data_IF_438308359289
#
_entry.id   IF_438308359289
#
_cell.length_a   1.000
_cell.length_b   1.000
_cell.length_c   1.000
_cell.angle_alpha   90.00
_cell.angle_beta   90.00
_cell.angle_gamma   90.00
#
_symmetry.space_group_name_H-M   'P 1'
#
loop_
_entity.id
_entity.type
_entity.pdbx_description
1 polymer ?
#
# COMPACT_ATOMS: atom_id res chain seq x y z
N UNK A 1 35.61 23.76 -21.33
CA UNK A 1 34.57 23.03 -21.72
C UNK A 1 34.68 21.70 -21.01
N UNK A 2 34.23 21.18 -19.82
CA UNK A 2 33.51 20.23 -19.37
C UNK A 2 32.56 20.06 -18.52
N UNK A 3 30.87 20.42 -18.42
CA UNK A 3 29.95 20.83 -17.65
C UNK A 3 29.84 20.04 -16.23
N UNK A 4 29.69 20.49 -14.92
CA UNK A 4 29.16 20.25 -13.75
C UNK A 4 28.00 19.94 -13.73
N UNK A 5 28.21 18.15 -13.91
CA UNK A 5 26.31 17.54 -13.57
C UNK A 5 26.15 18.00 -12.40
N UNK A 6 25.29 18.84 -12.22
CA UNK A 6 24.71 19.72 -11.23
C UNK A 6 23.42 18.74 -11.19
N UNK A 7 23.52 18.18 -10.02
CA UNK A 7 22.28 17.29 -9.22
C UNK A 7 21.34 18.23 -9.25
N UNK A 8 20.19 18.26 -10.57
CA UNK A 8 18.79 19.28 -10.42
C UNK A 8 18.29 18.96 -9.08
N UNK A 9 18.25 19.70 -8.05
CA UNK A 9 17.36 19.49 -6.85
C UNK A 9 16.24 18.80 -7.01
N UNK A 10 15.38 17.83 -6.58
CA UNK A 10 14.27 17.04 -6.98
C UNK A 10 13.03 18.27 -6.69
N UNK A 11 12.17 18.22 -7.66
CA UNK A 11 11.41 19.33 -6.92
C UNK A 11 10.52 19.14 -5.19
N UNK A 12 10.13 20.26 -4.21
CA UNK A 12 10.35 20.27 -2.77
C UNK A 12 9.11 18.81 -2.86
N UNK A 13 9.60 17.45 -2.64
CA UNK A 13 8.96 17.13 -2.26
C UNK A 13 7.96 16.83 -1.01
N UNK A 14 6.39 16.40 -1.52
CA UNK A 14 5.28 16.71 -0.38
C UNK A 14 5.32 16.42 0.73
N UNK A 15 5.55 17.61 1.99
CA UNK A 15 6.10 16.78 3.09
C UNK A 15 5.33 15.53 3.37
N UNK A 16 3.94 15.05 2.93
CA UNK A 16 3.43 14.16 3.49
C UNK A 16 3.73 12.68 2.57
N UNK A 17 4.27 12.94 1.65
CA UNK A 17 5.00 11.95 0.77
C UNK A 17 6.21 11.55 1.49
N UNK A 18 6.72 12.79 1.41
CA UNK A 18 8.28 12.14 2.69
C UNK A 18 8.28 11.90 3.50
N UNK A 19 7.27 12.16 4.28
CA UNK A 19 6.70 11.35 5.60
C UNK A 19 6.38 10.07 5.29
N UNK A 20 5.26 9.18 4.61
CA UNK A 20 5.00 8.42 4.20
C UNK A 20 6.28 7.02 3.49
N UNK A 21 7.17 7.94 3.01
CA UNK A 21 8.22 7.37 2.47
C UNK A 21 9.56 6.65 3.49
N UNK A 22 9.11 7.33 4.98
CA UNK A 22 10.16 7.10 6.13
C UNK A 22 9.35 6.00 6.59
N UNK A 23 8.37 5.53 6.17
CA UNK A 23 8.26 4.16 6.90
C UNK A 23 8.56 2.90 5.73
N UNK A 24 8.74 3.04 4.47
CA UNK A 24 9.24 2.15 3.75
C UNK A 24 10.24 0.86 4.26
N UNK A 25 9.52 -0.28 4.45
CA UNK A 25 10.40 -1.28 4.72
C UNK A 25 10.87 -2.35 3.55
N UNK A 26 12.10 -2.36 3.78
CA UNK A 26 13.50 -3.16 2.76
C UNK A 26 13.64 -1.84 1.97
N UNK A 27 14.95 -1.92 1.72
CA UNK A 27 15.85 -0.65 0.25
C UNK A 27 15.78 -1.97 -0.87
N UNK A 28 15.93 -1.29 -1.99
CA UNK A 28 16.14 -2.09 -3.09
C UNK A 28 17.51 -1.33 -4.01
N UNK A 29 18.13 -2.35 -4.47
CA UNK A 29 19.42 -2.22 -4.66
C UNK A 29 18.90 -1.68 -6.51
N UNK A 30 17.65 -1.97 -7.27
CA UNK A 30 17.55 -1.16 -8.06
C UNK A 30 17.21 0.22 -8.21
N UNK A 31 17.48 1.19 -8.83
CA UNK A 31 16.89 2.84 -8.60
C UNK A 31 16.10 2.92 -9.16
N UNK A 32 15.38 2.31 -9.82
CA UNK A 32 14.41 2.23 -10.87
C UNK A 32 12.92 2.08 -10.01
N UNK A 33 13.31 0.76 -9.12
CA UNK A 33 12.05 0.16 -7.87
C UNK A 33 12.07 1.34 -6.92
N UNK A 34 12.72 1.83 -6.46
CA UNK A 34 12.52 3.30 -5.62
C UNK A 34 11.54 4.24 -6.04
N UNK A 35 12.17 4.62 -7.56
CA UNK A 35 11.41 6.08 -8.20
C UNK A 35 10.21 5.08 -8.27
N UNK A 36 10.16 3.82 -8.48
CA UNK A 36 8.69 3.77 -8.98
C UNK A 36 7.68 3.40 -7.29
N UNK A 37 8.65 3.01 -6.35
CA UNK A 37 7.66 3.60 -4.95
C UNK A 37 7.10 4.64 -4.85
N UNK A 38 7.84 5.98 -5.04
CA UNK A 38 7.75 6.81 -4.62
C UNK A 38 7.01 7.23 -5.62
N UNK A 39 6.22 6.95 -6.97
CA UNK A 39 5.86 7.48 -7.71
C UNK A 39 3.94 6.28 -7.22
N UNK A 40 4.32 5.48 -6.31
CA UNK A 40 3.21 4.50 -6.16
C UNK A 40 2.44 5.70 -4.34
N UNK A 41 3.63 5.62 -3.63
CA UNK A 41 3.22 6.65 -2.58
C UNK A 41 2.84 7.84 -2.96
N UNK A 42 3.39 9.33 -4.12
CA UNK A 42 2.79 10.48 -4.48
C UNK A 42 1.35 9.76 -4.99
N UNK A 43 1.14 8.66 -5.91
CA UNK A 43 -0.37 8.63 -6.74
C UNK A 43 -1.32 8.39 -5.18
N UNK A 44 -0.84 7.70 -3.97
CA UNK A 44 -1.88 7.61 -2.93
C UNK A 44 -2.27 8.58 -2.45
N UNK A 45 -1.20 9.63 -1.81
CA UNK A 45 -1.23 11.18 -1.04
C UNK A 45 -2.26 11.90 -2.51
N UNK A 46 -2.43 11.64 -3.02
CA UNK A 46 -3.12 12.67 -4.36
C UNK A 46 -4.63 11.89 -3.88
N UNK A 47 -4.91 10.62 -3.96
CA UNK A 47 -5.96 9.90 -3.89
C UNK A 47 -6.34 10.11 -2.43
N UNK A 48 -5.73 10.30 -1.15
CA UNK A 48 -6.35 10.62 -0.28
C UNK A 48 -6.31 11.94 0.51
N UNK A 49 -5.75 12.88 0.06
CA UNK A 49 -5.87 14.14 -0.05
C UNK A 49 -7.31 14.57 -0.92
N UNK A 50 -8.11 13.80 -1.89
CA UNK A 50 -9.33 14.13 -2.25
C UNK A 50 -10.29 13.49 -0.78
N UNK A 51 -9.89 12.56 -0.62
CA UNK A 51 -11.17 11.54 0.40
C UNK A 51 -11.01 11.94 1.91
N UNK A 52 -9.89 12.83 2.16
CA UNK A 52 -9.42 13.35 3.44
C UNK A 52 -8.82 12.61 4.44
N UNK A 53 -8.25 10.94 3.88
CA UNK A 53 -7.89 10.07 4.65
C UNK A 53 -6.62 9.56 4.72
N UNK A 54 -5.59 11.00 4.92
CA UNK A 54 -4.11 11.05 4.85
C UNK A 54 -3.68 11.21 6.09
N UNK A 55 -4.55 11.51 7.08
CA UNK A 55 -3.85 11.47 8.76
C UNK A 55 -3.89 10.21 9.32
N UNK A 56 -4.87 9.58 8.71
CA UNK A 56 -5.31 8.30 9.04
C UNK A 56 -4.58 7.17 8.76
N UNK A 57 -4.08 7.15 7.88
CA UNK A 57 -2.92 6.51 6.90
C UNK A 57 -1.60 6.94 7.90
N UNK A 58 -1.41 8.31 7.67
CA UNK A 58 0.00 8.38 8.76
C UNK A 58 0.02 7.81 9.82
N UNK A 59 -1.15 8.47 10.98
CA UNK A 59 -1.66 7.70 11.92
C UNK A 59 -1.55 6.02 11.96
N UNK A 60 -2.05 5.18 11.20
CA UNK A 60 -1.86 3.77 11.11
C UNK A 60 -0.12 3.29 11.14
N UNK A 61 0.48 3.89 10.26
CA UNK A 61 1.88 3.78 9.35
C UNK A 61 2.74 3.95 10.96
N UNK A 62 2.33 5.26 12.06
CA UNK A 62 3.02 5.54 13.39
C UNK A 62 2.56 5.00 14.06
N UNK A 63 1.93 4.21 14.44
CA UNK A 63 1.13 3.44 15.67
C UNK A 63 1.08 2.09 15.30
N UNK A 64 1.11 1.50 14.01
CA UNK A 64 0.93 0.27 13.82
C UNK A 64 -0.15 -0.74 14.02
N UNK A 65 -1.47 0.42 14.52
CA UNK A 65 -2.13 0.03 14.79
C UNK A 65 -3.48 -0.57 14.27
N UNK A 66 -3.58 -1.66 14.38
CA UNK A 66 -4.74 -2.87 13.50
C UNK A 66 -6.14 -2.21 13.88
N UNK A 67 -6.43 -0.93 14.76
CA UNK A 67 -7.78 -0.60 14.96
C UNK A 67 -8.00 0.62 14.73
N UNK A 68 -7.18 1.08 13.75
CA UNK A 68 -7.25 2.36 12.69
C UNK A 68 -8.21 2.53 11.75
N UNK A 69 -8.63 3.67 11.15
CA UNK A 69 -10.01 2.94 10.24
C UNK A 69 -9.29 2.88 8.81
N UNK A 70 -10.53 2.35 8.16
CA UNK A 70 -10.13 1.61 6.50
C UNK A 70 -9.88 2.78 6.35
N UNK A 71 -8.35 2.63 5.38
CA UNK A 71 -7.83 3.71 4.22
C UNK A 71 -8.03 3.00 3.17
N UNK A 72 -9.15 3.82 2.06
CA UNK A 72 -10.26 3.34 1.10
C UNK A 72 -9.66 4.11 0.09
N UNK A 73 -8.96 3.64 -1.24
CA UNK A 73 -9.11 3.70 -2.60
C UNK A 73 -10.08 3.40 -3.78
N UNK A 74 -10.73 3.95 -4.46
CA UNK A 74 -11.69 3.23 -5.76
C UNK A 74 -11.32 2.28 -6.36
N UNK A 75 -11.52 0.78 -6.26
CA UNK A 75 -11.85 -0.05 -7.11
C UNK A 75 -11.88 -0.17 -8.52
N UNK A 76 -10.93 -0.42 -9.34
CA UNK A 76 -11.06 -0.54 -10.79
C UNK A 76 -11.63 -1.84 -11.16
N UNK A 77 -12.55 -1.56 -12.08
CA UNK A 77 -13.04 -2.89 -12.70
C UNK A 77 -12.29 -4.13 -12.67
N UNK A 78 -11.29 -4.12 -13.02
CA UNK A 78 -10.19 -5.38 -12.74
C UNK A 78 -9.44 -5.80 -11.20
N UNK A 79 -9.82 -4.73 -10.55
CA UNK A 79 -9.25 -4.89 -8.86
C UNK A 79 -7.99 -4.56 -9.16
N UNK A 80 -7.32 -3.90 -10.35
CA UNK A 80 -5.73 -3.63 -10.49
C UNK A 80 -5.66 -2.40 -10.42
N UNK A 81 -4.36 -1.47 -9.79
CA UNK A 81 -3.65 -0.18 -9.27
C UNK A 81 -2.46 0.14 -10.68
N UNK A 82 -2.81 0.76 -11.61
CA UNK A 82 -1.53 1.10 -12.10
C UNK A 82 -1.10 2.42 -11.64
N UNK A 83 0.11 2.13 -11.72
CA UNK A 83 1.17 3.11 -11.31
C UNK A 83 2.41 2.81 -12.56
N UNK A 84 1.99 4.22 -13.40
CA UNK A 84 3.22 4.83 -14.45
C UNK A 84 2.85 3.60 -15.43
N UNK A 85 3.59 2.72 -15.72
CA UNK A 85 3.89 1.21 -17.00
C UNK A 85 3.16 -0.17 -16.07
N UNK A 86 3.47 -0.08 -14.80
CA UNK A 86 2.92 -1.29 -14.32
C UNK A 86 1.64 -1.03 -13.22
N UNK A 87 0.92 -2.37 -13.24
CA UNK A 87 -0.56 -2.84 -12.78
C UNK A 87 0.26 -3.34 -11.48
N UNK A 88 -0.37 -3.48 -10.55
CA UNK A 88 -0.20 -4.22 -9.48
C UNK A 88 -1.63 -4.69 -8.50
N UNK A 89 -1.44 -5.28 -7.53
CA UNK A 89 -2.92 -5.25 -6.78
C UNK A 89 -2.72 -4.76 -5.52
N UNK A 90 -3.67 -3.52 -4.72
CA UNK A 90 -3.38 -2.24 -4.11
C UNK A 90 -3.08 -2.85 -3.21
N UNK A 91 -3.91 -3.29 -2.40
CA UNK A 91 -3.65 -3.85 -1.07
C UNK A 91 -2.21 -4.80 -0.70
N UNK A 92 -2.03 -5.01 -2.08
CA UNK A 92 -0.81 -6.47 -1.47
C UNK A 92 0.47 -5.32 -1.90
N UNK A 93 0.76 -4.16 -2.65
CA UNK A 93 1.52 -3.21 -3.31
C UNK A 93 1.80 -2.70 -2.21
N UNK A 94 0.67 -1.78 -1.11
CA UNK A 94 0.98 -1.10 -0.07
C UNK A 94 1.18 -2.16 1.18
N UNK A 95 0.86 -3.18 1.32
CA UNK A 95 1.38 -4.27 2.90
C UNK A 95 2.90 -4.61 2.75
N UNK A 96 3.19 -5.12 1.38
CA UNK A 96 4.85 -5.06 0.67
C UNK A 96 5.76 -4.15 0.88
N UNK A 97 5.15 -2.33 0.74
CA UNK A 97 5.79 -1.54 0.97
C UNK A 97 6.55 -1.71 2.33
N UNK A 98 5.38 -1.66 3.19
CA UNK A 98 5.20 -0.88 4.35
C UNK A 98 5.26 -1.78 5.80
N UNK A 99 4.97 -3.12 5.69
CA UNK A 99 4.96 -4.21 6.76
C UNK A 99 5.80 -5.30 6.02
N UNK A 100 5.48 -6.02 4.61
CA UNK A 100 6.09 -7.48 4.59
C UNK A 100 6.58 -7.20 3.04
N UNK A 101 8.09 -6.66 3.59
CA UNK A 101 9.29 -6.65 1.97
C UNK A 101 8.89 -8.20 0.85
N UNK A 102 8.75 -9.08 1.47
CA UNK A 102 8.68 -10.42 1.37
C UNK A 102 7.76 -10.95 0.67
N UNK A 103 6.31 -10.01 0.74
CA UNK A 103 5.13 -10.39 0.18
C UNK A 103 4.93 -10.47 -1.20
N UNK A 104 4.82 -12.15 -1.66
CA UNK A 104 4.85 -12.37 -2.92
C UNK A 104 3.58 -11.99 -3.57
N UNK A 105 2.23 -12.19 -2.96
CA UNK A 105 1.37 -12.53 -3.69
C UNK A 105 0.03 -12.22 -2.50
N UNK A 106 -1.03 -12.08 -3.06
CA UNK A 106 -2.52 -11.57 -2.46
C UNK A 106 -2.87 -13.04 -1.39
N UNK A 107 -2.65 -14.13 -1.94
CA UNK A 107 -3.13 -14.94 -0.72
C UNK A 107 -2.55 -15.14 0.33
N UNK A 108 -1.33 -14.67 0.49
CA UNK A 108 -0.90 -14.30 1.98
C UNK A 108 -1.09 -13.34 2.58
N UNK A 109 -2.25 -12.45 2.36
CA UNK A 109 -2.96 -12.01 2.96
C UNK A 109 -4.61 -12.16 3.66
N UNK A 110 -4.57 -12.00 4.76
CA UNK A 110 -5.70 -11.74 4.95
C UNK A 110 -6.32 -10.82 6.14
N UNK A 111 -7.51 -10.30 5.62
CA UNK A 111 -7.88 -9.03 6.62
C UNK A 111 -8.47 -9.08 7.75
N UNK A 112 -8.35 -8.40 8.71
CA UNK A 112 -8.92 -8.27 9.96
C UNK A 112 -10.24 -8.54 10.14
N UNK A 113 -10.83 -8.74 11.15
CA UNK A 113 -12.34 -9.04 11.15
C UNK A 113 -13.11 -7.41 10.87
N UNK A 114 -12.45 -6.88 11.38
CA UNK A 114 -13.23 -4.94 11.40
C UNK A 114 -12.81 -4.35 10.27
N UNK A 115 -11.61 -5.14 8.99
CA UNK A 115 -11.70 -4.59 7.85
C UNK A 115 -13.35 -4.18 6.98
N UNK A 116 -14.22 -3.39 6.66
CA UNK A 116 -15.27 -2.88 6.26
C UNK A 116 -15.25 -3.29 4.93
N UNK A 117 -13.85 -2.65 4.39
CA UNK A 117 -13.73 -3.04 2.47
C UNK A 117 -12.76 -4.23 2.62
N UNK A 118 -12.61 -4.61 2.71
CA UNK A 118 -11.56 -6.07 2.30
C UNK A 118 -11.45 -6.44 0.69
N UNK A 119 -10.16 -6.30 0.36
CA UNK A 119 -10.57 -6.65 -1.26
C UNK A 119 -11.23 -7.81 -1.77
N UNK A 120 -11.29 -8.82 -0.79
CA UNK A 120 -12.25 -10.05 -1.43
C UNK A 120 -13.78 -9.61 -1.54
N UNK A 121 -14.35 -8.68 -1.32
CA UNK A 121 -15.93 -8.23 -0.88
C UNK A 121 -16.17 -7.59 -2.63
N UNK A 122 -15.13 -7.19 -3.05
CA UNK A 122 -15.53 -6.48 -4.23
C UNK A 122 -16.43 -5.14 -4.73
N UNK A 123 -16.15 -4.49 -3.78
CA UNK A 123 -17.26 -2.71 -2.91
C UNK A 123 -16.60 -2.51 -4.16
N UNK A 124 -16.79 -0.95 -4.50
CA UNK A 124 -16.74 -0.37 -5.53
C UNK A 124 -15.40 0.75 -4.76
N UNK A 125 -14.74 0.47 -3.64
CA UNK A 125 -13.68 1.15 -3.14
C UNK A 125 -13.34 -0.30 -2.06
N UNK A 126 -11.62 -0.15 -1.88
CA UNK A 126 -10.83 -1.15 -1.28
C UNK A 126 -10.23 -0.47 -0.21
N UNK A 127 -9.72 -1.23 0.97
CA UNK A 127 -8.85 -1.11 2.08
C UNK A 127 -7.74 -1.23 1.33
N UNK A 128 -6.36 -0.11 1.69
CA UNK A 128 -5.13 -0.39 1.57
C UNK A 128 -4.39 0.02 2.53
N UNK A 129 -5.09 -0.15 3.80
CA UNK A 129 -4.27 0.39 5.62
C UNK A 129 -3.52 -1.18 5.24
N UNK A 130 -2.02 -0.96 5.37
CA UNK A 130 -1.53 -2.52 5.65
C UNK A 130 -1.85 -2.76 7.14
N UNK A 131 -2.40 -2.37 8.23
CA UNK A 131 -2.40 -3.03 9.52
C UNK A 131 -3.59 -3.81 9.30
N UNK A 132 -4.28 -3.65 8.29
CA UNK A 132 -6.35 -4.25 8.52
C UNK A 132 -5.58 -5.61 7.37
N UNK A 133 -4.97 -5.58 7.40
CA UNK A 133 -4.61 -7.77 7.12
C UNK A 133 -2.80 -8.55 7.70
N UNK A 134 -2.77 -9.75 8.07
CA UNK A 134 -2.06 -10.44 8.40
C UNK A 134 -1.84 -11.23 7.25
N UNK A 135 -0.33 -11.45 7.63
CA UNK A 135 0.41 -12.63 6.79
C UNK A 135 -0.29 -13.99 7.17
N UNK A 136 -0.52 -14.61 6.37
CA UNK A 136 -1.03 -16.27 6.21
C UNK A 136 0.25 -16.92 5.87
N UNK A 137 0.88 -17.55 6.87
CA UNK A 137 1.90 -18.79 5.98
C UNK A 137 1.27 -20.02 5.51
N UNK A 138 0.00 -20.34 5.00
CA UNK A 138 -0.33 -21.59 4.47
C UNK A 138 -1.85 -21.13 3.58
N UNK A 139 -1.77 -21.24 2.20
CA UNK A 139 -2.67 -21.09 1.20
C UNK A 139 -3.87 -22.02 1.88
N UNK A 140 -3.71 -23.44 2.23
CA UNK A 140 -4.87 -24.38 2.36
C UNK A 140 -5.81 -23.95 3.80
N UNK A 141 -5.20 -23.04 4.65
CA UNK A 141 -5.86 -22.67 5.78
C UNK A 141 -7.32 -21.98 5.46
N UNK A 142 -7.47 -21.48 4.15
CA UNK A 142 -8.69 -20.62 3.98
C UNK A 142 -9.99 -20.99 3.36
N UNK A 143 -9.58 -22.69 3.51
CA UNK A 143 -11.08 -23.09 3.08
C UNK A 143 -11.93 -23.98 4.09
N UNK A 144 -11.38 -24.06 5.42
CA UNK A 144 -11.71 -24.69 6.49
C UNK A 144 -12.73 -24.24 7.76
N UNK A 145 -12.55 -23.09 7.78
CA UNK A 145 -13.82 -22.18 8.04
C UNK A 145 -15.81 -22.42 8.26
N UNK A 146 -15.69 -22.93 7.21
CA UNK A 146 -17.06 -23.55 7.23
C UNK A 146 -17.64 -25.10 7.02
N UNK A 147 -17.30 -25.99 8.24
CA UNK A 147 -18.17 -26.72 8.57
C UNK A 147 -18.12 -26.76 10.34
N UNK A 148 -19.42 -26.10 10.98
CA UNK A 148 -19.20 -26.54 11.83
C UNK A 148 -20.15 -25.97 12.31
N UNK A 149 -21.46 -26.74 12.11
CA UNK A 149 -22.42 -26.47 12.61
C UNK A 149 -23.20 -27.86 12.66
#
# INVERSE_FOLDING_TARGET
MVGSLIHRPSSPTNPAVRRLLSYLKGGSTDKEDDKWREKAVKSLVKKLKKSKMLDELEKALSTADTHTECITILRSLDGRLQVSQRKCVPHVVYCRMWRFPGLQSHHQLRPVAHCKYPFARKLDQVCVNPYHFDLVDDPTASMSAVIAV
#
